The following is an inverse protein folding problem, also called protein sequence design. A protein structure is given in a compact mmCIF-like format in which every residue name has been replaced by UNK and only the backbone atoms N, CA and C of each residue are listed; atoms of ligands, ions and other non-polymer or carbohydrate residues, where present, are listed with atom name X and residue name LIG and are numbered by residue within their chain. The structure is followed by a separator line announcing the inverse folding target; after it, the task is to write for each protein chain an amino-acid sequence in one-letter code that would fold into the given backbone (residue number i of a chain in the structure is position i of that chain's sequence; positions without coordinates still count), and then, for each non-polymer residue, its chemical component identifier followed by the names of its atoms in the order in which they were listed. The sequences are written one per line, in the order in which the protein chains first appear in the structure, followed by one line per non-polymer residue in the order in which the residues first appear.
data_IF_781951138191
#
_entry.id   IF_781951138191
#
_cell.length_a   1.000
_cell.length_b   1.000
_cell.length_c   1.000
_cell.angle_alpha   90.00
_cell.angle_beta   90.00
_cell.angle_gamma   90.00
#
_symmetry.space_group_name_H-M   'P 1'
#
loop_
_entity.id
_entity.type
_entity.pdbx_description
1 polymer ?
#
# COMPACT_ATOMS: atom_id res chain seq x y z
N UNK A 1 2.68 -0.34 29.28
CA UNK A 1 1.98 -2.04 28.81
C UNK A 1 1.83 -1.85 27.80
N UNK A 2 2.46 -2.37 26.43
CA UNK A 2 1.86 -2.26 25.21
C UNK A 2 0.64 -3.33 25.10
N UNK A 3 0.01 -3.04 24.28
CA UNK A 3 -1.36 -3.58 24.48
C UNK A 3 -1.32 -4.57 23.54
N UNK A 4 -1.75 -5.97 23.54
CA UNK A 4 -0.90 -7.38 22.26
C UNK A 4 -1.79 -6.75 20.98
N UNK A 5 -3.13 -6.37 21.20
CA UNK A 5 -4.36 -5.67 20.22
C UNK A 5 -3.20 -4.73 18.99
N UNK A 6 -2.45 -3.71 19.68
CA UNK A 6 -2.05 -2.61 19.19
C UNK A 6 -0.91 -3.31 18.50
N UNK A 7 0.06 -4.63 19.17
CA UNK A 7 1.54 -5.55 17.87
C UNK A 7 0.36 -5.86 16.81
N UNK A 8 -0.74 -6.52 16.98
CA UNK A 8 -1.32 -7.41 16.10
C UNK A 8 -1.73 -6.11 14.73
N UNK A 9 -1.98 -4.91 15.35
CA UNK A 9 -2.29 -4.52 14.22
C UNK A 9 -1.35 -3.21 13.38
N UNK A 10 -0.08 -3.33 13.96
CA UNK A 10 0.68 -3.11 13.59
C UNK A 10 1.93 -3.73 12.42
N UNK A 11 1.26 -5.10 12.33
CA UNK A 11 1.95 -5.79 12.11
C UNK A 11 1.65 -6.15 10.90
N UNK A 12 0.12 -6.45 11.05
CA UNK A 12 -1.31 -6.03 9.46
C UNK A 12 -0.53 -4.62 8.83
N UNK A 13 -0.28 -3.79 9.68
CA UNK A 13 0.03 -2.66 8.64
C UNK A 13 0.93 -2.63 7.84
N UNK A 14 1.83 -3.10 8.08
CA UNK A 14 3.45 -3.79 7.88
C UNK A 14 2.98 -4.87 6.73
N UNK A 15 2.93 -5.57 7.02
CA UNK A 15 2.24 -6.85 5.78
C UNK A 15 1.70 -5.72 4.79
N UNK A 16 0.36 -5.38 4.87
CA UNK A 16 0.09 -4.77 3.77
C UNK A 16 0.24 -3.47 3.29
N UNK A 17 1.40 -2.64 3.62
CA UNK A 17 2.27 -1.90 3.16
C UNK A 17 3.33 -2.24 2.29
N UNK A 18 3.48 -3.63 2.85
CA UNK A 18 4.38 -4.36 1.98
C UNK A 18 4.19 -4.92 0.55
N UNK A 19 3.14 -5.05 0.42
CA UNK A 19 2.29 -5.71 0.00
C UNK A 19 1.69 -4.59 -1.38
N UNK A 20 1.40 -3.41 -0.95
CA UNK A 20 0.95 -2.35 -1.52
C UNK A 20 2.16 -1.82 -2.61
N UNK A 21 3.50 -1.61 -1.45
CA UNK A 21 4.43 -1.39 -1.89
C UNK A 21 5.05 -2.44 -3.40
N UNK A 22 5.05 -3.36 -3.28
CA UNK A 22 5.50 -4.40 -4.46
C UNK A 22 4.91 -4.34 -5.36
N UNK A 23 3.40 -4.53 -4.95
CA UNK A 23 2.41 -4.22 -6.38
C UNK A 23 2.89 -2.56 -6.82
N UNK A 24 2.91 -1.40 -6.13
CA UNK A 24 3.31 -0.30 -7.18
C UNK A 24 4.62 -0.56 -7.69
N UNK A 25 5.83 -1.29 -7.27
CA UNK A 25 7.33 -0.94 -8.11
C UNK A 25 6.62 -1.77 -9.52
N UNK A 26 5.78 -3.06 -9.26
CA UNK A 26 5.60 -3.88 -10.36
C UNK A 26 4.99 -2.68 -11.60
N UNK A 27 3.57 -1.98 -10.67
CA UNK A 27 3.41 -1.45 -11.42
C UNK A 27 4.26 -0.14 -12.68
N UNK A 28 5.10 0.20 -11.55
CA UNK A 28 5.92 0.90 -11.93
C UNK A 28 7.02 0.70 -13.04
N UNK A 29 7.33 -0.43 -12.97
CA UNK A 29 8.83 -1.12 -14.16
C UNK A 29 7.44 -1.88 -15.07
N UNK A 30 7.01 -2.29 -15.02
CA UNK A 30 6.55 -3.39 -15.68
C UNK A 30 5.03 -2.89 -16.39
N UNK A 31 4.49 -2.00 -15.39
CA UNK A 31 3.17 -1.38 -16.28
C UNK A 31 3.05 -0.09 -17.13
N UNK A 32 2.10 -0.03 -17.94
CA UNK A 32 1.41 0.63 -19.16
C UNK A 32 1.53 2.23 -18.55
N UNK A 33 1.66 2.52 -16.99
CA UNK A 33 1.30 3.44 -16.65
C UNK A 33 2.41 3.97 -15.44
N UNK A 34 3.36 4.50 -15.29
CA UNK A 34 4.80 4.68 -14.68
C UNK A 34 3.97 5.32 -13.05
N UNK A 35 3.01 6.44 -13.14
CA UNK A 35 2.61 7.48 -12.61
C UNK A 35 1.41 7.02 -11.58
N UNK A 36 1.10 5.68 -12.11
CA UNK A 36 0.16 5.04 -11.21
C UNK A 36 0.70 4.17 -10.27
N UNK A 37 2.03 3.60 -10.55
CA UNK A 37 2.68 3.19 -9.83
C UNK A 37 3.34 3.56 -9.03
N UNK A 38 4.45 5.11 -9.10
CA UNK A 38 4.20 5.93 -8.19
C UNK A 38 3.62 6.35 -7.00
N UNK A 39 2.42 6.42 -7.56
CA UNK A 39 1.35 6.88 -6.49
C UNK A 39 0.90 5.66 -5.80
N UNK A 40 1.11 4.49 -6.03
CA UNK A 40 0.56 3.06 -5.24
C UNK A 40 1.65 3.36 -4.16
N UNK A 41 3.05 2.98 -5.10
CA UNK A 41 4.54 3.02 -3.97
C UNK A 41 3.87 4.34 -2.72
N UNK A 42 3.90 5.92 -3.21
CA UNK A 42 3.87 7.03 -2.49
C UNK A 42 2.22 6.30 -0.95
N UNK A 43 1.48 5.60 -1.87
CA UNK A 43 -0.08 5.53 -0.84
C UNK A 43 0.96 4.30 0.24
N UNK A 44 1.35 3.21 -0.26
CA UNK A 44 1.64 2.30 0.83
C UNK A 44 2.46 2.76 2.01
N UNK A 45 2.76 3.81 1.85
CA UNK A 45 3.44 4.38 3.18
C UNK A 45 2.39 4.79 3.83
N UNK A 46 1.53 5.33 4.01
CA UNK A 46 -0.03 5.15 4.84
C UNK A 46 -0.34 4.25 5.76
N UNK A 47 0.08 3.00 5.21
CA UNK A 47 -0.44 1.55 5.83
C UNK A 47 0.75 1.69 7.18
N UNK A 48 2.22 1.83 6.91
CA UNK A 48 3.26 2.24 8.05
C UNK A 48 2.52 2.61 8.99
N UNK A 49 2.63 2.09 10.47
CA UNK A 49 2.27 2.68 11.90
C UNK A 49 3.15 4.46 11.82
N UNK A 50 4.67 4.00 11.78
CA UNK A 50 5.28 5.78 11.86
C UNK A 50 4.99 6.82 11.41
N UNK A 51 4.06 6.77 9.75
CA UNK A 51 3.54 7.34 9.14
C UNK A 51 2.41 7.60 9.43
N UNK A 52 1.38 7.01 10.74
CA UNK A 52 0.46 7.34 11.45
C UNK A 52 0.45 8.07 12.57
N UNK A 53 1.87 7.85 13.20
CA UNK A 53 2.03 8.55 14.27
C UNK A 53 3.27 10.23 13.68
N UNK A 54 3.40 10.12 12.73
CA UNK A 54 4.17 11.32 12.05
C UNK A 54 2.72 12.39 11.91
N UNK A 55 1.96 11.66 11.10
CA UNK A 55 0.54 12.33 10.75
C UNK A 55 -0.31 12.98 11.56
N UNK A 56 -0.47 12.40 13.18
CA UNK A 56 -0.90 12.66 13.82
C UNK A 56 -0.14 13.97 14.99
N UNK A 57 1.01 13.50 14.82
CA UNK A 57 1.49 15.22 15.33
C UNK A 57 1.43 16.39 14.12
N UNK A 58 1.68 16.10 13.20
CA UNK A 58 1.83 17.15 11.87
C UNK A 58 0.55 17.85 11.87
N UNK A 59 -0.80 17.30 11.83
CA UNK A 59 -2.14 17.41 11.56
C UNK A 59 -3.38 17.23 12.67
N UNK A 60 -2.67 16.57 13.98
CA UNK A 60 -3.28 16.74 15.50
C UNK A 60 -4.43 15.52 14.64
N UNK A 61 -4.39 14.81 13.82
CA UNK A 61 -5.61 13.86 13.34
C UNK A 61 -5.39 12.31 13.01
N UNK A 62 -5.37 11.40 14.14
CA UNK A 62 -5.20 10.27 13.37
C UNK A 62 -5.73 10.02 12.31
N UNK A 63 -4.98 9.15 11.29
CA UNK A 63 -5.71 8.44 10.11
C UNK A 63 -7.13 7.38 10.34
N UNK A 64 -8.17 7.72 10.51
CA UNK A 64 -9.45 7.05 10.72
C UNK A 64 -8.87 5.67 10.00
N UNK A 65 -9.26 4.19 10.96
CA UNK A 65 -9.57 2.84 10.59
C UNK A 65 -10.14 2.85 9.33
N UNK A 66 -11.60 3.17 9.11
CA UNK A 66 -12.25 3.58 7.97
C UNK A 66 -11.42 3.86 6.43
N UNK A 67 -10.58 4.45 6.79
CA UNK A 67 -10.02 5.39 5.28
C UNK A 67 -8.94 4.47 5.20
N UNK A 68 -8.48 4.00 6.18
CA UNK A 68 -7.19 2.99 5.49
C UNK A 68 -7.61 1.64 4.68
N UNK A 69 -9.02 1.02 5.52
CA UNK A 69 -9.62 0.19 5.02
C UNK A 69 -9.96 0.48 3.58
N UNK A 70 -10.98 1.63 3.51
CA UNK A 70 -11.24 1.96 2.02
C UNK A 70 -10.29 1.91 0.52
N UNK A 71 -9.10 2.53 1.36
CA UNK A 71 -7.83 3.01 0.60
C UNK A 71 -7.31 1.70 0.43
N UNK A 72 -6.93 -0.04 1.24
CA UNK A 72 -6.80 -1.01 0.96
C UNK A 72 -7.52 -1.64 -0.01
N UNK A 73 -9.00 -1.38 0.19
CA UNK A 73 -10.07 -1.73 -1.09
C UNK A 73 -9.78 -1.41 -2.60
N UNK A 74 -9.82 0.25 -2.60
CA UNK A 74 -9.42 0.66 -3.37
C UNK A 74 -8.33 0.42 -4.72
N UNK A 75 -7.00 -0.17 -3.83
CA UNK A 75 -5.96 -0.13 -4.18
C UNK A 75 -5.66 -2.16 -4.82
N UNK A 76 -6.34 -2.44 -4.22
CA UNK A 76 -6.75 -4.20 -4.17
C UNK A 76 -7.52 -4.23 -6.16
N UNK A 77 -8.25 -3.60 -5.64
CA UNK A 77 -9.72 -3.42 -6.51
C UNK A 77 -8.59 -2.38 -8.46
N UNK A 78 -8.07 -1.18 -7.66
CA UNK A 78 -7.61 -0.89 -9.00
C UNK A 78 -5.81 -1.64 -9.54
N UNK A 79 -5.00 -2.41 -8.54
CA UNK A 79 -4.45 -3.16 -9.39
C UNK A 79 -4.41 -4.58 -10.20
N UNK A 80 -5.97 -5.19 -9.36
CA UNK A 80 -6.43 -6.17 -10.27
C UNK A 80 -6.86 -5.63 -11.52
N UNK A 81 -7.97 -4.63 -11.85
CA UNK A 81 -8.93 -4.94 -12.08
C UNK A 81 -8.27 -3.73 -13.21
N UNK A 82 -7.93 -2.54 -12.98
CA UNK A 82 -7.33 -1.56 -13.92
C UNK A 82 -5.54 -1.73 -14.05
N UNK A 83 -5.36 -1.94 -13.31
CA UNK A 83 -3.60 -2.02 -13.12
C UNK A 83 -2.87 -3.33 -14.10
N UNK A 84 -3.91 -4.17 -13.99
CA UNK A 84 -3.68 -5.83 -14.98
C UNK A 84 -2.63 -6.76 -14.56
N UNK A 85 -2.28 -6.38 -12.85
CA UNK A 85 -1.22 -6.61 -11.74
C UNK A 85 -1.07 -7.76 -12.96
N UNK A 86 -1.81 -8.98 -12.81
CA UNK A 86 -1.08 -10.72 -13.33
C UNK A 86 -0.72 -10.69 -15.15
N UNK A 87 -0.95 -9.58 -15.22
CA UNK A 87 -0.06 -9.49 -16.83
C UNK A 87 1.06 -8.55 -16.24
N UNK A 88 1.46 -8.11 -15.98
CA UNK A 88 2.44 -7.17 -15.37
C UNK A 88 3.54 -7.93 -14.71
N UNK A 89 2.97 -9.20 -13.97
CA UNK A 89 3.75 -9.66 -13.26
C UNK A 89 4.27 -10.90 -14.28
N UNK A 90 3.63 -11.29 -15.03
CA UNK A 90 3.95 -12.57 -16.15
C UNK A 90 5.09 -11.67 -17.63
N UNK A 91 5.06 -10.46 -17.83
CA UNK A 91 5.64 -9.61 -17.82
C UNK A 91 6.81 -9.89 -17.71
N UNK A 92 7.14 -9.52 -15.90
CA UNK A 92 8.11 -9.53 -15.32
C UNK A 92 8.65 -10.65 -15.13
N UNK A 93 7.81 -12.15 -15.07
CA UNK A 93 8.80 -13.49 -15.25
C UNK A 93 9.85 -14.05 -16.28
N UNK A 94 9.05 -13.07 -17.43
CA UNK A 94 9.34 -13.51 -18.64
C UNK A 94 10.18 -12.49 -19.33
N UNK A 95 10.66 -11.92 -18.82
CA UNK A 95 12.11 -10.48 -19.01
C UNK A 95 13.49 -10.77 -17.83
N UNK A 96 13.39 -12.02 -17.45
CA UNK A 96 14.25 -12.31 -16.44
C UNK A 96 15.13 -13.56 -17.02
#
# INVERSE_FOLDING_TARGET
MTNNNSIVFDVIGWIFGIAVFAVGVVNTFWGNDQGFGIFLILLSFVFYPPVNTFFKRLTGFAIPLIAKIALGLFIIWASIGVGELFDKIDMMLGSF
#
